data_IF_947651090859
#
_entry.id   IF_947651090859
#
_cell.length_a   1.000
_cell.length_b   1.000
_cell.length_c   1.000
_cell.angle_alpha   90.00
_cell.angle_beta   90.00
_cell.angle_gamma   90.00
#
_symmetry.space_group_name_H-M   'P 1'
#
loop_
_entity.id
_entity.type
_entity.pdbx_description
1 polymer ?
#
# COMPACT_ATOMS: atom_id res chain seq x y z
N UNK A 1 -42.64 -52.52 -18.49
CA UNK A 1 -42.15 -52.31 -19.69
C UNK A 1 -41.93 -51.69 -20.65
N UNK A 2 -41.29 -50.71 -21.24
CA UNK A 2 -40.55 -50.00 -21.03
C UNK A 2 -40.58 -48.36 -21.08
N UNK A 3 -40.60 -48.28 -19.35
CA UNK A 3 -39.51 -46.91 -19.42
C UNK A 3 -38.47 -46.42 -18.98
N UNK A 4 -37.90 -46.17 -20.70
CA UNK A 4 -36.31 -45.69 -21.05
C UNK A 4 -36.12 -44.55 -21.27
N UNK A 5 -36.12 -43.70 -20.63
CA UNK A 5 -35.13 -42.18 -20.62
C UNK A 5 -35.40 -40.85 -21.47
N UNK A 6 -35.85 -40.26 -21.57
CA UNK A 6 -36.17 -38.97 -22.15
C UNK A 6 -35.85 -37.97 -21.16
N UNK A 7 -35.09 -38.63 -20.27
CA UNK A 7 -34.90 -37.70 -19.38
C UNK A 7 -33.15 -37.72 -19.27
N UNK A 8 -32.36 -37.30 -20.06
CA UNK A 8 -31.05 -36.55 -20.87
C UNK A 8 -31.51 -35.41 -22.00
N UNK A 9 -31.44 -34.36 -21.06
CA UNK A 9 -31.17 -33.13 -21.53
C UNK A 9 -29.95 -33.35 -22.29
N UNK A 10 -29.85 -33.19 -23.67
CA UNK A 10 -28.57 -33.12 -24.58
C UNK A 10 -27.52 -32.46 -23.24
N UNK A 11 -26.41 -33.16 -23.40
CA UNK A 11 -25.08 -32.96 -22.25
C UNK A 11 -24.90 -31.69 -23.33
N UNK A 12 -24.52 -30.54 -21.67
CA UNK A 12 -24.36 -28.84 -22.30
C UNK A 12 -22.76 -29.21 -23.00
N UNK A 13 -22.79 -28.59 -23.60
CA UNK A 13 -21.78 -28.38 -25.04
C UNK A 13 -20.66 -28.21 -23.87
N UNK A 14 -19.47 -28.26 -23.56
CA UNK A 14 -18.17 -27.64 -22.84
C UNK A 14 -18.24 -26.62 -23.71
N UNK A 15 -18.40 -25.29 -23.31
CA UNK A 15 -18.02 -23.99 -23.18
C UNK A 15 -17.26 -23.94 -24.59
N UNK A 16 -18.60 -24.23 -25.63
CA UNK A 16 -18.33 -23.28 -27.08
C UNK A 16 -18.40 -22.02 -26.47
N UNK A 17 -17.71 -20.54 -26.49
CA UNK A 17 -18.33 -19.28 -27.16
C UNK A 17 -18.99 -19.41 -28.31
N UNK A 18 -20.31 -18.55 -28.07
CA UNK A 18 -20.88 -18.52 -29.34
C UNK A 18 -20.20 -17.72 -30.25
N UNK A 19 -19.89 -18.18 -32.01
CA UNK A 19 -19.19 -17.71 -32.52
C UNK A 19 -19.88 -16.57 -32.90
N UNK A 20 -19.29 -15.53 -32.59
CA UNK A 20 -20.23 -13.97 -33.32
C UNK A 20 -19.98 -14.01 -34.65
N UNK A 21 -21.52 -13.87 -35.11
CA UNK A 21 -21.71 -13.89 -37.11
C UNK A 21 -20.87 -12.52 -36.85
N UNK A 22 -20.04 -12.74 -38.43
CA UNK A 22 -18.99 -11.89 -39.28
C UNK A 22 -19.59 -10.67 -38.97
N UNK A 23 -20.51 -10.19 -39.08
CA UNK A 23 -20.93 -8.91 -39.03
C UNK A 23 -21.13 -7.83 -37.83
N UNK A 24 -20.86 -8.54 -36.76
CA UNK A 24 -20.54 -7.64 -35.49
C UNK A 24 -19.70 -7.75 -34.93
N UNK A 25 -18.27 -8.66 -35.53
CA UNK A 25 -16.80 -8.64 -35.16
C UNK A 25 -16.36 -7.17 -35.04
N UNK A 26 -16.85 -6.02 -35.59
CA UNK A 26 -15.95 -5.03 -36.22
C UNK A 26 -16.39 -4.57 -34.26
N UNK A 27 -17.67 -4.03 -33.85
CA UNK A 27 -18.22 -3.30 -33.01
C UNK A 27 -17.74 -4.48 -31.44
N UNK A 28 -17.87 -5.38 -31.90
CA UNK A 28 -16.84 -6.29 -30.82
C UNK A 28 -15.17 -5.99 -30.71
N UNK A 29 -14.31 -5.47 -31.79
CA UNK A 29 -13.51 -5.80 -31.24
C UNK A 29 -12.72 -4.56 -31.08
N UNK A 30 -13.59 -3.45 -31.32
CA UNK A 30 -13.82 -1.78 -31.50
C UNK A 30 -12.79 -1.98 -29.87
N UNK A 31 -13.94 -1.82 -28.48
CA UNK A 31 -13.20 -1.74 -27.36
C UNK A 31 -11.63 -1.91 -26.92
N UNK A 32 -11.62 -2.97 -27.61
CA UNK A 32 -10.11 -3.39 -27.23
C UNK A 32 -8.78 -2.78 -27.92
N UNK A 33 -9.20 -2.68 -29.17
CA UNK A 33 -8.90 -1.36 -29.92
C UNK A 33 -8.39 -0.19 -29.54
N UNK A 34 -9.66 0.12 -28.75
CA UNK A 34 -9.73 1.66 -28.09
C UNK A 34 -8.91 1.63 -26.90
N UNK A 35 -8.74 0.65 -26.30
CA UNK A 35 -8.14 0.22 -25.20
C UNK A 35 -6.52 0.33 -25.38
N UNK A 36 -5.92 -0.22 -26.82
CA UNK A 36 -4.63 -0.43 -26.82
C UNK A 36 -4.42 0.78 -27.85
N UNK A 37 -5.19 1.82 -27.96
CA UNK A 37 -4.84 2.96 -28.76
C UNK A 37 -3.43 3.76 -28.97
N UNK A 38 -2.65 3.74 -27.33
CA UNK A 38 -2.02 4.51 -27.24
C UNK A 38 -0.67 3.53 -27.29
N UNK A 39 -0.60 1.99 -27.82
CA UNK A 39 0.44 1.48 -27.68
C UNK A 39 0.43 1.28 -30.05
N UNK A 40 2.22 1.19 -29.92
CA UNK A 40 2.44 1.27 -31.36
C UNK A 40 2.73 -0.25 -32.23
N UNK A 41 2.38 -0.12 -33.07
CA UNK A 41 2.44 -0.64 -34.69
C UNK A 41 1.63 -1.89 -34.34
N UNK A 42 1.71 -3.20 -34.23
CA UNK A 42 0.97 -4.37 -34.70
C UNK A 42 -0.08 -4.60 -33.23
N UNK A 43 0.44 -4.56 -32.14
CA UNK A 43 -0.30 -4.00 -31.15
C UNK A 43 -1.50 -3.58 -30.98
N UNK A 44 -1.97 -2.51 -31.29
CA UNK A 44 -3.15 -2.04 -31.87
C UNK A 44 -4.07 -2.52 -33.13
N UNK A 45 -3.62 -2.57 -33.98
CA UNK A 45 -4.34 -2.88 -35.09
C UNK A 45 -4.63 -4.19 -34.91
N UNK A 46 -3.93 -5.42 -34.79
CA UNK A 46 -3.86 -6.57 -34.92
C UNK A 46 -4.46 -7.06 -33.17
N UNK A 47 -5.96 -7.89 -34.07
CA UNK A 47 -6.72 -8.20 -32.79
C UNK A 47 -6.33 -9.33 -32.06
N UNK A 48 -5.61 -10.15 -32.46
CA UNK A 48 -4.97 -11.30 -30.97
C UNK A 48 -4.42 -10.75 -30.49
N UNK A 49 -3.01 -9.75 -31.12
CA UNK A 49 -1.87 -9.13 -29.99
C UNK A 49 -2.36 -8.32 -29.12
N UNK A 50 -3.52 -7.26 -29.90
CA UNK A 50 -4.59 -6.62 -29.29
C UNK A 50 -5.10 -7.15 -27.67
N UNK A 51 -5.87 -8.21 -28.52
CA UNK A 51 -6.25 -8.81 -27.41
C UNK A 51 -4.85 -9.56 -26.01
N UNK A 52 -4.24 -10.00 -26.08
CA UNK A 52 -3.65 -10.71 -25.00
C UNK A 52 -2.91 -9.59 -24.23
N UNK A 53 -2.67 -7.84 -25.08
CA UNK A 53 -1.90 -7.03 -24.56
C UNK A 53 -2.90 -6.72 -23.78
N UNK A 54 -4.19 -6.00 -23.70
CA UNK A 54 -5.59 -5.46 -23.10
C UNK A 54 -5.58 -6.57 -21.75
N UNK A 55 -5.71 -7.90 -21.47
CA UNK A 55 -5.74 -8.98 -21.18
C UNK A 55 -4.32 -8.90 -19.80
N UNK A 56 -3.37 -8.55 -20.20
CA UNK A 56 -2.00 -8.33 -19.53
C UNK A 56 -2.18 -7.15 -18.68
N UNK A 57 -2.43 -6.04 -19.38
CA UNK A 57 -2.88 -4.38 -19.11
C UNK A 57 -3.67 -4.19 -17.99
N UNK A 58 -5.13 -4.88 -17.94
CA UNK A 58 -5.98 -5.36 -17.02
C UNK A 58 -5.84 -6.01 -15.76
N UNK A 59 -5.09 -7.10 -15.88
CA UNK A 59 -4.09 -8.12 -14.69
C UNK A 59 -3.13 -6.84 -13.84
N UNK A 60 -2.38 -6.33 -14.63
CA UNK A 60 -1.14 -5.20 -14.24
C UNK A 60 -1.74 -4.10 -13.61
N UNK A 61 -3.01 -3.48 -14.48
CA UNK A 61 -4.04 -2.28 -13.55
C UNK A 61 -4.64 -2.49 -11.79
N UNK A 62 -5.07 -3.98 -11.85
CA UNK A 62 -5.42 -4.73 -10.84
C UNK A 62 -4.53 -4.89 -9.57
N UNK A 63 -3.06 -5.31 -9.70
CA UNK A 63 -1.88 -5.55 -9.16
C UNK A 63 -1.70 -4.13 -8.50
N UNK A 64 -1.30 -3.30 -9.52
CA UNK A 64 -0.93 -1.96 -9.77
C UNK A 64 -1.57 -0.83 -8.49
N UNK A 65 -3.54 -1.17 -8.02
CA UNK A 65 -4.27 -0.57 -7.61
C UNK A 65 -3.75 -1.11 -6.25
N UNK A 66 -3.58 -2.11 -6.10
CA UNK A 66 -3.09 -2.80 -4.45
C UNK A 66 -1.58 -2.45 -4.19
N UNK A 67 -0.63 -2.26 -4.91
CA UNK A 67 0.54 -2.00 -4.98
C UNK A 67 0.69 -0.59 -4.58
N UNK A 68 -0.04 -0.30 -4.92
CA UNK A 68 0.01 2.01 -4.71
C UNK A 68 0.49 1.79 -3.37
N UNK A 69 -0.46 1.36 -2.76
CA UNK A 69 -0.45 1.75 -1.03
C UNK A 69 0.71 1.49 -0.36
N UNK A 70 1.23 -0.34 -0.96
CA UNK A 70 2.55 -0.24 -0.21
C UNK A 70 4.23 0.86 -1.16
N UNK A 71 4.13 1.47 -2.39
CA UNK A 71 4.72 2.13 -2.93
C UNK A 71 5.06 3.51 -2.60
N UNK A 72 3.39 3.94 -2.08
CA UNK A 72 3.15 5.19 -1.59
C UNK A 72 3.80 5.33 0.39
N UNK A 73 3.73 4.04 1.06
CA UNK A 73 4.09 3.70 2.15
C UNK A 73 5.70 3.65 2.23
N UNK A 74 6.51 2.63 1.43
CA UNK A 74 8.14 3.09 1.15
C UNK A 74 8.65 3.97 0.62
N UNK A 75 7.88 5.16 -0.05
CA UNK A 75 8.56 6.32 -0.48
C UNK A 75 8.22 7.41 0.62
N UNK A 76 7.59 7.05 1.36
CA UNK A 76 7.25 7.47 2.85
C UNK A 76 8.12 7.97 3.85
N UNK A 77 8.50 6.28 4.14
CA UNK A 77 9.58 5.85 4.18
C UNK A 77 10.85 6.88 4.06
N UNK A 78 11.09 6.41 2.92
CA UNK A 78 12.44 6.67 2.62
C UNK A 78 12.79 8.51 2.24
N UNK A 79 11.35 9.42 2.47
CA UNK A 79 11.35 10.54 2.89
C UNK A 79 11.83 11.03 4.36
N UNK A 80 11.68 10.00 5.17
CA UNK A 80 12.10 10.46 6.40
C UNK A 80 12.87 9.68 6.69
N UNK A 81 13.69 8.88 6.41
CA UNK A 81 15.26 8.54 6.66
C UNK A 81 15.65 9.91 6.10
N UNK A 82 15.72 9.89 4.52
CA UNK A 82 16.54 11.33 4.37
C UNK A 82 16.25 12.53 5.38
N UNK A 83 14.84 12.84 5.59
CA UNK A 83 14.87 13.95 6.36
C UNK A 83 15.35 14.22 7.86
N UNK A 84 15.59 12.89 8.98
CA UNK A 84 16.31 12.32 9.61
C UNK A 84 17.49 11.99 10.08
N UNK A 85 18.22 11.89 8.54
CA UNK A 85 19.69 11.61 8.45
C UNK A 85 20.31 12.85 9.47
N UNK A 86 20.19 13.98 8.97
CA UNK A 86 21.08 15.29 9.57
C UNK A 86 20.67 15.41 11.36
N UNK A 87 19.58 14.46 11.67
CA UNK A 87 19.20 14.68 13.08
C UNK A 87 20.24 13.23 13.97
N UNK A 88 20.59 12.08 13.16
CA UNK A 88 20.88 10.86 13.88
C UNK A 88 20.02 10.27 14.16
N UNK A 89 19.03 10.45 13.64
CA UNK A 89 18.13 9.60 14.53
C UNK A 89 17.78 8.12 13.17
N UNK A 90 17.06 7.15 13.49
CA UNK A 90 16.76 5.93 12.50
C UNK A 90 15.07 6.32 12.10
N UNK A 91 14.21 5.79 11.17
CA UNK A 91 12.92 5.63 11.35
C UNK A 91 12.13 4.77 12.43
N UNK A 92 12.89 3.70 12.74
CA UNK A 92 12.12 2.80 13.51
C UNK A 92 12.35 3.66 15.27
N UNK A 93 13.33 4.35 15.80
CA UNK A 93 13.41 5.16 16.93
C UNK A 93 12.49 6.22 16.47
N UNK A 94 12.20 7.24 15.54
CA UNK A 94 11.05 7.91 15.46
C UNK A 94 9.63 7.36 16.08
N UNK A 95 9.03 6.17 15.37
CA UNK A 95 8.27 5.77 15.54
C UNK A 95 8.01 5.55 17.30
N UNK A 96 9.05 4.41 17.44
CA UNK A 96 9.11 4.15 18.96
C UNK A 96 8.79 4.76 20.05
N UNK A 97 9.61 6.23 19.98
CA UNK A 97 9.21 7.39 20.85
C UNK A 97 8.07 7.96 20.64
N UNK A 98 7.78 8.47 19.30
CA UNK A 98 6.70 9.24 19.53
C UNK A 98 5.20 7.99 19.88
N UNK A 99 5.31 6.93 19.89
CA UNK A 99 4.40 6.11 20.66
C UNK A 99 4.55 6.26 22.27
N UNK A 100 5.39 6.27 22.96
CA UNK A 100 5.80 6.42 23.64
C UNK A 100 5.23 7.42 24.62
N UNK A 101 5.19 8.53 23.80
CA UNK A 101 4.89 10.41 24.25
C UNK A 101 3.16 10.14 23.65
N UNK A 102 2.41 8.93 23.16
CA UNK A 102 1.14 9.18 22.85
C UNK A 102 0.88 9.93 21.79
N UNK A 103 1.96 10.44 20.77
CA UNK A 103 1.84 11.41 19.50
C UNK A 103 1.57 10.01 18.48
N UNK A 104 0.03 10.12 17.98
CA UNK A 104 -0.47 9.64 16.93
C UNK A 104 -0.34 10.32 15.57
N UNK A 105 0.78 10.62 15.20
CA UNK A 105 1.10 10.65 13.79
C UNK A 105 1.44 9.67 12.82
N UNK A 106 0.37 10.16 12.02
CA UNK A 106 0.81 9.49 10.11
C UNK A 106 1.78 9.97 9.52
N UNK A 107 2.41 8.80 9.00
CA UNK A 107 3.94 8.92 8.29
C UNK A 107 3.55 9.90 7.00
N UNK A 108 2.22 9.76 6.43
CA UNK A 108 1.94 11.31 5.39
C UNK A 108 2.05 12.47 6.25
N UNK A 109 1.66 12.53 7.33
CA UNK A 109 1.79 14.26 7.60
C UNK A 109 2.93 14.14 7.65
N UNK A 110 3.85 13.06 8.74
CA UNK A 110 5.40 13.58 8.90
C UNK A 110 6.12 13.63 7.41
N UNK A 111 5.81 13.09 6.78
CA UNK A 111 5.97 13.08 5.46
C UNK A 111 6.40 14.42 4.38
N UNK A 112 5.12 14.85 4.94
CA UNK A 112 4.99 16.22 4.45
C UNK A 112 5.40 17.35 5.14
N UNK A 113 5.57 17.88 6.63
CA UNK A 113 5.66 18.10 7.57
C UNK A 113 7.47 18.45 7.30
N UNK A 114 8.25 17.31 7.11
CA UNK A 114 9.43 17.33 6.68
C UNK A 114 9.89 17.93 5.36
N UNK A 115 9.06 18.04 4.85
CA UNK A 115 9.38 19.05 3.08
C UNK A 115 8.22 20.83 3.13
N UNK A 116 7.54 20.21 3.41
CA UNK A 116 6.82 22.17 3.93
C UNK A 116 7.40 22.71 5.32
N UNK A 117 7.69 21.93 6.07
CA UNK A 117 7.79 22.86 7.70
C UNK A 117 8.80 22.19 8.44
N UNK A 118 9.81 22.80 7.70
CA UNK A 118 11.65 21.88 8.18
C UNK A 118 11.24 21.81 9.57
N UNK A 119 10.77 23.43 10.07
CA UNK A 119 10.94 23.99 11.92
C UNK A 119 10.46 23.48 12.56
N UNK A 120 8.41 23.00 12.11
CA UNK A 120 7.92 22.19 13.16
C UNK A 120 8.66 20.50 13.15
N UNK A 121 9.13 20.11 12.17
CA UNK A 121 9.74 18.79 11.78
C UNK A 121 10.39 19.12 12.79
N UNK A 122 11.78 19.85 12.93
CA UNK A 122 12.66 19.58 13.94
C UNK A 122 12.24 19.91 15.23
N UNK A 123 10.92 20.67 15.95
CA UNK A 123 10.49 20.16 17.34
C UNK A 123 10.14 18.88 17.09
N UNK A 124 9.61 18.27 16.48
CA UNK A 124 9.22 16.75 16.66
C UNK A 124 10.73 16.01 16.99
N UNK A 125 11.46 15.68 16.28
CA UNK A 125 12.44 15.09 15.79
C UNK A 125 13.40 15.79 17.76
N UNK A 126 13.50 16.91 17.82
CA UNK A 126 14.40 17.39 19.28
C UNK A 126 13.55 16.66 20.66
N UNK A 127 11.97 16.76 20.63
CA UNK A 127 11.19 15.83 21.37
C UNK A 127 11.55 14.64 21.66
N UNK A 128 11.51 13.73 20.46
CA UNK A 128 12.06 12.22 20.42
C UNK A 128 13.70 12.05 21.01
N UNK A 129 14.38 13.06 20.81
CA UNK A 129 15.78 12.79 21.13
C UNK A 129 15.89 13.00 22.72
N UNK A 130 14.63 13.98 23.16
CA UNK A 130 14.94 14.12 24.59
C UNK A 130 13.85 12.79 25.32
N UNK A 131 12.92 12.39 24.53
CA UNK A 131 12.26 11.01 25.11
C UNK A 131 13.71 9.77 25.01
N UNK A 132 14.22 9.84 23.84
CA UNK A 132 15.44 8.99 23.95
C UNK A 132 16.64 8.87 24.85
N UNK A 133 17.04 10.37 25.54
CA UNK A 133 17.61 10.20 26.48
C UNK A 133 17.14 10.14 27.75
N UNK A 134 15.74 10.48 28.22
CA UNK A 134 14.90 9.72 29.08
C UNK A 134 14.95 7.95 29.33
N UNK A 135 15.07 7.62 27.94
CA UNK A 135 14.66 6.20 27.82
C UNK A 135 16.36 5.61 27.85
N UNK A 136 17.32 6.62 27.71
CA UNK A 136 18.91 6.07 27.69
C UNK A 136 19.16 6.19 28.91
N UNK A 137 18.76 6.57 29.98
CA UNK A 137 18.89 6.28 31.47
C UNK A 137 18.99 5.44 31.98
N UNK A 138 18.22 4.58 31.43
CA UNK A 138 17.70 2.98 31.91
C UNK A 138 18.73 1.66 31.17
N UNK A 139 19.98 2.21 31.03
CA UNK A 139 21.11 1.45 30.19
C UNK A 139 21.89 1.63 30.96
N UNK A 140 22.45 1.56 32.15
CA UNK A 140 23.72 1.12 32.43
C UNK A 140 23.86 -0.11 33.62
N UNK A 141 22.84 0.72 34.53
CA UNK A 141 23.22 -0.35 35.77
C UNK A 141 21.78 -0.67 36.29
N UNK A 142 20.24 -0.64 36.30
CA UNK A 142 19.29 -0.55 36.93
C UNK A 142 18.07 -1.78 36.62
N UNK A 143 18.17 -2.50 36.15
CA UNK A 143 17.58 -3.70 35.71
C UNK A 143 16.78 -4.51 37.16
N UNK A 144 17.28 -4.27 38.50
CA UNK A 144 16.72 -5.03 39.55
C UNK A 144 15.96 -4.17 40.54
N UNK A 145 15.86 -3.08 40.16
CA UNK A 145 15.29 -2.47 41.13
C UNK A 145 14.12 -0.87 40.48
N UNK A 146 13.16 -1.35 39.89
CA UNK A 146 11.85 -0.08 40.18
C UNK A 146 10.57 -0.67 40.03
N UNK A 147 9.90 -0.80 41.39
CA UNK A 147 8.73 -0.39 41.25
C UNK A 147 8.12 1.21 40.99
N UNK A 148 6.89 1.41 40.10
CA UNK A 148 6.84 2.30 39.68
C UNK A 148 6.88 3.56 40.73
N UNK A 149 6.27 4.67 40.41
CA UNK A 149 5.96 5.71 39.05
C UNK A 149 6.97 6.93 39.37
N UNK A 150 7.86 7.47 38.38
CA UNK A 150 7.99 8.82 38.27
C UNK A 150 7.48 9.61 37.34
N UNK A 151 6.66 10.58 37.28
CA UNK A 151 5.15 11.12 36.55
C UNK A 151 6.27 11.72 35.51
N UNK A 152 5.92 11.14 34.37
CA UNK A 152 6.33 11.48 32.88
C UNK A 152 5.81 13.27 33.19
N UNK A 153 6.29 14.09 33.02
CA UNK A 153 5.62 15.84 32.18
C UNK A 153 4.91 15.84 31.17
N UNK A 154 4.72 14.87 30.28
CA UNK A 154 4.32 14.85 28.84
C UNK A 154 3.25 13.36 28.08
N UNK A 155 3.12 12.78 29.65
CA UNK A 155 2.20 11.52 28.85
C UNK A 155 1.97 10.79 30.29
N UNK A 156 0.62 10.86 30.78
CA UNK A 156 -0.66 10.21 31.17
C UNK A 156 -1.15 9.85 30.77
N UNK A 157 -1.24 8.57 30.73
CA UNK A 157 -2.02 7.35 29.50
C UNK A 157 -3.31 7.32 30.18
N UNK A 158 -4.36 7.65 29.72
CA UNK A 158 -5.71 7.24 29.87
C UNK A 158 -6.02 6.35 28.99
N UNK A 159 -6.59 5.01 29.45
CA UNK A 159 -7.56 3.84 28.88
C UNK A 159 -6.74 2.49 27.93
N UNK A 160 -6.41 2.18 28.94
CA UNK A 160 -6.98 0.33 27.98
C UNK A 160 -8.37 0.00 28.72
N UNK A 161 -9.12 -0.60 28.14
CA UNK A 161 -10.24 -1.14 28.93
C UNK A 161 -10.90 -1.81 27.06
#
# INVERSE_FOLDING_TARGET
MRLTLLLFGRPCKPNTRPKVPPKERFFTQLPNFRISSVQSRRSWNCWRVSLSYVERALLYSALARHNRSLMTKRLRIARLEGALAPFGLEYPDLFNNLAKMNVLLNRKVLSEMAVWEPRTFKSITTLVQKQREIDGEASDKDRAMRLHPVDSVLGKNYLRS
#
